data_IF_197261198235
#
_entry.id   IF_197261198235
#
_cell.length_a   1.000
_cell.length_b   1.000
_cell.length_c   1.000
_cell.angle_alpha   90.00
_cell.angle_beta   90.00
_cell.angle_gamma   90.00
#
_symmetry.space_group_name_H-M   'P 1'
#
loop_
_entity.id
_entity.type
_entity.pdbx_description
1 polymer ?
#
# COMPACT_ATOMS: atom_id res chain seq x y z
N UNK A 1 -12.18 3.91 -4.97
CA UNK A 1 -12.21 5.03 -4.13
C UNK A 1 -10.63 5.73 -4.25
N UNK A 2 -11.04 7.20 -4.52
CA UNK A 2 -9.40 8.38 -4.43
C UNK A 2 -9.30 8.64 -3.49
N UNK A 3 -10.56 8.91 -2.75
CA UNK A 3 -9.90 9.85 -1.26
C UNK A 3 -11.28 8.79 -0.41
N UNK A 4 -10.84 8.91 0.78
CA UNK A 4 -11.70 8.74 1.97
C UNK A 4 -11.82 9.53 2.95
N UNK A 5 -13.01 9.65 3.18
CA UNK A 5 -13.70 10.75 4.38
C UNK A 5 -14.11 10.25 5.77
N UNK A 6 -13.24 10.39 6.55
CA UNK A 6 -13.80 9.69 7.87
C UNK A 6 -14.41 10.60 8.53
N UNK A 7 -16.13 11.15 8.98
CA UNK A 7 -16.36 11.61 9.87
C UNK A 7 -16.76 11.55 10.98
N UNK A 8 -16.44 12.53 11.82
CA UNK A 8 -16.60 12.44 13.64
C UNK A 8 -17.37 14.08 13.96
N UNK A 9 -17.79 13.99 15.29
CA UNK A 9 -18.46 14.32 15.99
C UNK A 9 -17.79 16.24 15.99
N UNK A 10 -16.86 16.00 15.57
CA UNK A 10 -16.28 17.51 15.88
C UNK A 10 -15.71 17.36 14.16
N UNK A 11 -15.81 17.10 13.61
CA UNK A 11 -15.44 17.48 12.17
C UNK A 11 -15.21 16.15 10.88
N UNK A 12 -14.56 16.85 10.28
CA UNK A 12 -14.31 15.39 9.31
C UNK A 12 -12.91 15.72 8.91
N UNK A 13 -11.67 14.28 8.64
CA UNK A 13 -10.66 13.76 7.71
C UNK A 13 -10.36 13.28 6.71
N UNK A 14 -10.11 13.76 5.95
CA UNK A 14 -9.59 13.67 4.13
C UNK A 14 -8.66 12.75 3.87
N UNK A 15 -8.41 11.66 3.77
CA UNK A 15 -6.95 11.22 3.03
C UNK A 15 -7.14 11.01 1.84
N UNK A 16 -6.04 11.36 0.97
CA UNK A 16 -5.86 10.99 -0.18
C UNK A 16 -5.28 9.27 -0.51
N UNK A 17 -5.49 8.35 -0.53
CA UNK A 17 -5.62 7.08 -0.49
C UNK A 17 -4.14 7.07 -1.32
N UNK A 18 -4.11 7.24 -2.72
CA UNK A 18 -2.43 6.75 -3.41
C UNK A 18 -1.22 7.38 -2.84
N UNK A 19 -1.52 8.46 -2.23
CA UNK A 19 -0.53 9.74 -1.68
C UNK A 19 -0.03 9.44 0.18
N UNK A 20 -1.31 8.55 0.40
CA UNK A 20 -1.50 8.21 2.23
C UNK A 20 -0.88 6.47 2.20
N UNK A 21 -1.50 5.78 1.19
CA UNK A 21 -1.12 4.63 1.29
C UNK A 21 0.40 4.35 0.58
N UNK A 22 1.06 3.19 0.52
CA UNK A 22 1.56 2.22 1.69
C UNK A 22 2.20 3.56 3.01
N UNK A 23 1.24 4.09 4.27
CA UNK A 23 1.83 4.66 5.08
C UNK A 23 3.07 3.31 6.17
N UNK A 24 3.46 4.35 7.01
CA UNK A 24 4.46 3.58 8.37
C UNK A 24 3.08 2.97 9.34
N UNK A 25 3.32 2.06 10.12
CA UNK A 25 2.83 1.31 11.01
C UNK A 25 2.37 2.35 12.09
N UNK A 26 2.87 2.98 12.86
CA UNK A 26 2.01 3.82 13.30
C UNK A 26 1.43 4.63 13.00
N UNK A 27 0.75 5.14 12.05
CA UNK A 27 0.50 6.00 11.61
C UNK A 27 -0.79 5.10 10.92
N UNK A 28 -0.48 3.98 9.92
CA UNK A 28 -1.54 2.89 9.98
C UNK A 28 -2.59 2.46 10.97
N UNK A 29 -1.73 2.01 12.55
CA UNK A 29 -2.84 1.83 13.21
C UNK A 29 -3.73 3.16 14.03
N UNK A 30 -3.34 4.18 13.58
CA UNK A 30 -3.90 5.15 14.22
C UNK A 30 -5.13 5.48 13.17
N UNK A 31 -5.07 6.12 11.95
CA UNK A 31 -6.20 6.08 11.32
C UNK A 31 -6.88 4.42 11.10
N UNK A 32 -6.35 3.16 10.93
CA UNK A 32 -7.32 2.08 10.58
C UNK A 32 -8.56 2.33 12.21
N UNK A 33 -7.80 2.61 13.28
CA UNK A 33 -8.45 2.66 14.59
C UNK A 33 -9.93 4.12 14.34
N UNK A 34 -9.70 4.45 13.48
CA UNK A 34 -10.71 5.76 12.57
C UNK A 34 -11.40 5.20 12.06
N UNK A 35 -11.07 4.46 10.69
CA UNK A 35 -11.70 4.10 10.13
C UNK A 35 -12.69 3.27 10.48
N UNK A 36 -11.99 2.19 11.53
CA UNK A 36 -13.12 1.00 12.21
C UNK A 36 -13.87 1.44 12.75
N UNK A 37 -14.12 2.63 13.54
CA UNK A 37 -14.75 3.36 14.56
C UNK A 37 -15.68 4.19 13.63
N UNK A 38 -15.49 5.09 12.19
CA UNK A 38 -16.59 5.85 11.93
C UNK A 38 -16.79 5.67 10.46
N UNK A 39 -16.39 4.99 9.93
CA UNK A 39 -16.59 4.44 8.52
C UNK A 39 -18.13 3.16 8.15
N UNK A 40 -18.63 3.05 7.42
CA UNK A 40 -19.37 2.16 7.44
C UNK A 40 -18.89 0.71 6.73
N UNK A 41 -19.17 -0.04 7.20
CA UNK A 41 -18.64 -1.43 6.07
C UNK A 41 -18.65 -1.46 4.96
N UNK A 42 -19.46 -0.77 4.19
CA UNK A 42 -19.71 -0.46 2.75
C UNK A 42 -18.45 0.06 2.50
N UNK A 43 -18.24 1.56 3.18
CA UNK A 43 -16.59 2.32 2.69
C UNK A 43 -15.78 1.51 3.26
N UNK A 44 -15.60 1.13 4.04
CA UNK A 44 -14.15 0.02 4.51
C UNK A 44 -14.13 -0.94 3.45
N UNK A 45 -15.17 -1.51 2.77
CA UNK A 45 -15.05 -2.38 1.88
C UNK A 45 -14.33 -1.85 0.65
N UNK A 46 -15.16 -0.90 0.15
CA UNK A 46 -14.18 -0.42 -0.82
C UNK A 46 -12.88 0.21 -0.89
N UNK A 47 -12.63 0.78 0.13
CA UNK A 47 -11.25 0.89 0.88
C UNK A 47 -10.62 -0.06 0.74
N UNK A 48 -10.64 -1.46 1.09
CA UNK A 48 -10.05 -2.50 0.94
C UNK A 48 -9.74 -3.17 -0.29
N UNK A 49 -11.00 -3.48 -0.81
CA UNK A 49 -10.56 -3.25 -2.44
C UNK A 49 -9.60 -2.48 -2.96
N UNK A 50 -9.95 -1.05 -2.76
CA UNK A 50 -8.74 0.13 -3.49
C UNK A 50 -7.38 -0.80 -2.95
N UNK A 51 -7.20 -0.80 -1.85
CA UNK A 51 -5.80 -1.15 -1.31
C UNK A 51 -5.25 -2.48 -1.74
N UNK A 52 -5.94 -3.58 -1.86
CA UNK A 52 -5.86 -4.57 -2.44
C UNK A 52 -5.55 -4.89 -3.91
N UNK A 53 -5.81 -4.07 -4.57
CA UNK A 53 -5.77 -3.30 -6.22
C UNK A 53 -4.02 -2.50 -6.03
N UNK A 54 -4.03 -2.01 -5.07
CA UNK A 54 -2.96 -1.36 -5.31
C UNK A 54 -1.28 -2.30 -4.86
N UNK A 55 -2.23 -3.40 -3.90
CA UNK A 55 -0.83 -4.12 -3.93
C UNK A 55 -0.41 -4.86 -4.52
N UNK A 56 -1.63 -5.46 -5.62
CA UNK A 56 -1.48 -5.94 -6.44
C UNK A 56 -0.81 -5.36 -7.41
N UNK A 57 -0.72 -4.47 -7.53
CA UNK A 57 0.01 -3.15 -8.55
C UNK A 57 1.63 -3.58 -8.25
N UNK A 58 1.78 -3.52 -6.61
CA UNK A 58 2.84 -3.68 -6.47
C UNK A 58 3.37 -4.75 -6.17
N UNK A 59 2.84 -5.89 -6.44
CA UNK A 59 3.39 -7.67 -6.97
C UNK A 59 3.30 -7.83 -8.31
N UNK A 60 2.78 -7.13 -9.17
CA UNK A 60 3.25 -7.33 -10.81
C UNK A 60 4.81 -6.45 -10.72
N UNK A 61 4.81 -5.20 -10.75
CA UNK A 61 5.95 -4.30 -10.39
C UNK A 61 7.25 -5.33 -9.99
N UNK A 62 7.08 -5.99 -8.89
CA UNK A 62 7.98 -6.73 -8.02
C UNK A 62 8.14 -7.99 -9.31
N UNK A 63 7.35 -8.69 -9.80
CA UNK A 63 7.48 -9.61 -11.00
C UNK A 63 8.13 -9.33 -11.92
N UNK A 64 8.02 -7.89 -12.41
CA UNK A 64 8.67 -7.55 -13.44
C UNK A 64 10.09 -7.17 -13.25
N UNK A 65 10.61 -6.57 -12.12
CA UNK A 65 11.96 -6.02 -11.66
C UNK A 65 12.75 -7.75 -11.42
N UNK A 66 11.99 -8.72 -10.91
CA UNK A 66 12.31 -10.11 -10.93
C UNK A 66 12.90 -10.70 -12.37
N UNK A 67 12.09 -10.29 -13.31
CA UNK A 67 12.50 -10.72 -14.55
C UNK A 67 13.24 -10.10 -15.20
N UNK A 68 13.52 -8.78 -15.20
CA UNK A 68 14.43 -8.13 -15.68
C UNK A 68 15.97 -8.34 -15.02
N UNK A 69 15.90 -8.93 -13.75
CA UNK A 69 17.22 -9.62 -13.16
C UNK A 69 17.60 -10.60 -13.74
N UNK A 70 16.42 -11.51 -14.35
CA UNK A 70 16.77 -12.73 -14.68
C UNK A 70 17.43 -12.97 -15.86
N UNK A 71 17.11 -11.90 -16.13
CA UNK A 71 17.81 -11.38 -18.09
C UNK A 71 19.38 -11.01 -18.12
N UNK A 72 19.92 -10.59 -17.06
CA UNK A 72 21.17 -10.24 -16.41
C UNK A 72 22.07 -10.43 -15.97
N UNK A 73 23.25 -11.03 -16.15
CA UNK A 73 24.61 -11.36 -15.13
C UNK A 73 24.14 -10.94 -13.36
N UNK A 74 24.38 -11.57 -12.38
CA UNK A 74 24.23 -10.92 -11.41
C UNK A 74 25.76 -10.05 -10.75
N UNK A 75 26.89 -10.15 -11.80
CA UNK A 75 27.76 -8.93 -11.81
C UNK A 75 27.64 -7.83 -12.22
N UNK A 76 26.65 -7.45 -13.29
CA UNK A 76 26.02 -6.34 -13.84
C UNK A 76 25.63 -5.40 -12.80
N UNK A 77 26.18 -4.40 -13.38
CA UNK A 77 25.58 -3.05 -12.39
C UNK A 77 23.96 -2.47 -12.66
N UNK A 78 23.49 -3.16 -13.50
CA UNK A 78 22.00 -3.28 -13.91
C UNK A 78 21.61 -4.07 -13.38
N UNK A 79 21.91 -5.74 -12.88
CA UNK A 79 21.46 -6.58 -11.50
C UNK A 79 21.26 -5.41 -10.48
N UNK A 80 22.64 -5.10 -9.87
CA UNK A 80 22.18 -4.04 -9.01
C UNK A 80 21.55 -3.23 -8.88
N UNK A 81 21.16 -2.15 -9.99
CA UNK A 81 20.03 -1.36 -10.32
C UNK A 81 18.45 -2.19 -9.89
N UNK A 82 18.23 -3.13 -10.87
CA UNK A 82 16.92 -3.86 -10.30
C UNK A 82 16.63 -4.34 -9.22
N UNK A 83 17.90 -5.60 -8.46
CA UNK A 83 17.61 -5.59 -7.49
C UNK A 83 17.29 -4.50 -6.06
N UNK A 84 17.97 -3.53 -6.34
CA UNK A 84 17.60 -2.09 -5.48
C UNK A 84 16.27 -1.69 -5.57
N UNK A 85 15.55 -1.94 -7.34
CA UNK A 85 14.57 -1.52 -7.51
C UNK A 85 13.15 -2.32 -6.60
N UNK A 86 13.92 -3.62 -7.38
CA UNK A 86 13.09 -4.65 -6.20
C UNK A 86 12.87 -4.45 -4.85
N UNK A 87 13.78 -4.41 -4.10
CA UNK A 87 13.65 -4.38 -2.41
C UNK A 87 12.89 -3.22 -2.09
N UNK A 88 13.30 -2.28 -2.75
CA UNK A 88 12.07 -0.92 -2.54
C UNK A 88 10.54 -1.10 -2.43
N UNK A 89 10.35 -1.65 -4.31
CA UNK A 89 8.48 -2.07 -4.33
C UNK A 89 8.06 -3.20 -3.15
N UNK A 90 9.01 -4.44 -2.83
CA UNK A 90 8.87 -5.31 -1.75
C UNK A 90 8.16 -4.77 -0.54
N UNK A 91 9.18 -3.81 -0.12
CA UNK A 91 9.24 -2.91 1.21
C UNK A 91 7.82 -2.42 0.80
N UNK A 92 7.55 -1.37 -0.13
CA UNK A 92 6.10 -0.94 -0.08
C UNK A 92 5.14 -1.78 0.00
N UNK A 93 5.19 -3.04 -0.68
CA UNK A 93 3.86 -4.47 -1.06
C UNK A 93 3.95 -4.91 0.73
N UNK A 94 5.28 -5.23 1.09
CA UNK A 94 4.67 -5.61 2.63
C UNK A 94 4.14 -4.57 3.54
N UNK A 95 4.31 -3.37 3.14
CA UNK A 95 4.10 -1.80 4.33
C UNK A 95 2.31 -1.99 3.52
N UNK A 96 1.93 -2.38 2.42
CA UNK A 96 0.33 -1.98 1.89
C UNK A 96 -0.35 -3.45 2.78
N UNK A 97 0.61 -4.43 2.62
CA UNK A 97 -0.57 -5.78 2.90
C UNK A 97 -0.77 -5.71 5.15
N UNK A 98 0.34 -4.62 5.65
CA UNK A 98 0.25 -4.81 6.87
C UNK A 98 -0.72 -3.80 7.03
N UNK A 99 -0.78 -2.92 6.43
CA UNK A 99 -1.91 -1.57 6.63
C UNK A 99 -3.29 -2.07 6.18
N UNK A 100 -3.35 -2.86 5.32
CA UNK A 100 -4.37 -3.83 4.87
C UNK A 100 -5.15 -5.13 6.28
N UNK A 101 -4.26 -5.53 6.52
CA UNK A 101 -4.12 -6.17 7.49
C UNK A 101 -4.93 -5.17 9.34
N UNK A 102 -4.71 -4.39 9.13
CA UNK A 102 -5.36 -3.67 10.69
C UNK A 102 -6.36 -2.82 10.52
N UNK A 103 -7.18 -2.76 8.79
CA UNK A 103 -8.23 -2.41 8.50
C UNK A 103 -9.56 -3.45 8.64
N UNK A 104 -9.01 -4.48 7.68
CA UNK A 104 -9.44 -5.79 7.68
C UNK A 104 -10.20 -6.31 9.15
#
# INVERSE_FOLDING_TARGET
>A
MERLRIEYETGYMELNIAAFFPCPIQKARKIAKLINRYCSDETRAELLSTLCELADGYAALCGEHKRKMSELSEDSSGYCYWRAQFNRTETLRKRMERNIRLIQ
#
